data_IF_783706734172
#
_entry.id   IF_783706734172
#
_cell.length_a   1.000
_cell.length_b   1.000
_cell.length_c   1.000
_cell.angle_alpha   90.00
_cell.angle_beta   90.00
_cell.angle_gamma   90.00
#
_symmetry.space_group_name_H-M   'P 1'
#
loop_
_entity.id
_entity.type
_entity.pdbx_description
1 polymer ?
#
# COMPACT_ATOMS: atom_id res chain seq x y z
N UNK A 1 -4.41 3.51 2.52
CA UNK A 1 -3.51 4.07 1.64
C UNK A 1 -2.40 3.46 2.37
N UNK A 2 -1.43 3.10 0.98
CA UNK A 2 -0.48 2.09 1.50
C UNK A 2 0.77 2.92 0.51
N UNK A 3 2.35 2.19 0.53
CA UNK A 3 3.40 2.31 -0.49
C UNK A 3 3.71 0.75 0.00
N UNK A 4 3.98 0.42 -1.35
CA UNK A 4 4.81 -0.96 -1.81
C UNK A 4 6.44 -0.51 -1.68
N UNK A 5 6.85 -0.90 -0.15
CA UNK A 5 8.32 -1.08 -0.13
C UNK A 5 9.20 -2.64 -0.38
N UNK A 6 10.19 -2.06 -1.20
CA UNK A 6 11.26 -3.27 -0.99
C UNK A 6 11.48 -3.91 0.29
N UNK A 7 11.11 -5.05 0.29
CA UNK A 7 11.29 -6.03 1.57
C UNK A 7 12.96 -5.73 1.96
N UNK A 8 13.74 -5.88 1.00
CA UNK A 8 15.31 -5.20 1.26
C UNK A 8 14.95 -3.83 2.44
N UNK A 9 14.38 -3.30 2.00
CA UNK A 9 14.99 -1.87 2.33
C UNK A 9 13.61 -1.46 3.61
N UNK A 10 13.09 -2.62 4.59
CA UNK A 10 12.48 -2.48 5.23
C UNK A 10 13.02 -3.06 6.51
N UNK A 11 12.91 -2.74 8.11
CA UNK A 11 13.14 -3.66 8.83
C UNK A 11 12.38 -2.81 9.96
N UNK A 12 12.04 -3.97 11.29
CA UNK A 12 11.48 -3.65 12.05
C UNK A 12 12.73 -3.62 13.24
N UNK A 13 12.91 -1.68 13.46
CA UNK A 13 14.02 -1.88 14.39
C UNK A 13 13.77 -1.93 16.17
N UNK A 14 12.51 -1.30 16.52
CA UNK A 14 12.19 -1.63 17.32
C UNK A 14 10.60 -2.13 17.80
N UNK A 15 10.42 -3.26 19.04
CA UNK A 15 8.94 -3.48 19.29
C UNK A 15 8.88 -4.53 18.46
N UNK A 16 7.81 -5.38 19.29
CA UNK A 16 7.14 -6.45 17.74
C UNK A 16 5.80 -6.90 17.96
N UNK A 17 5.66 -6.38 16.85
CA UNK A 17 4.26 -6.52 16.15
C UNK A 17 3.73 -7.73 15.89
N UNK A 18 2.25 -7.69 16.46
CA UNK A 18 1.57 -9.02 16.43
C UNK A 18 0.98 -8.84 15.21
N UNK A 19 0.55 -10.33 14.83
CA UNK A 19 -0.65 -10.37 14.21
C UNK A 19 -2.02 -10.27 14.55
N UNK A 20 -2.43 -8.81 13.64
CA UNK A 20 -4.10 -8.89 13.36
C UNK A 20 -5.19 -9.49 12.29
N UNK A 21 -6.54 -9.15 12.18
CA UNK A 21 -6.95 -9.30 11.10
C UNK A 21 -7.76 -10.93 11.13
N UNK A 22 -7.60 -10.97 9.77
CA UNK A 22 -8.23 -12.75 9.47
C UNK A 22 -7.10 -14.02 10.00
N UNK A 23 -6.00 -13.34 10.54
CA UNK A 23 -4.48 -14.60 10.73
C UNK A 23 -4.65 -15.16 9.61
N UNK A 24 -4.32 -15.42 8.24
CA UNK A 24 -4.03 -16.26 7.23
C UNK A 24 -2.12 -15.94 7.11
N UNK A 25 -2.47 -16.58 6.30
CA UNK A 25 -1.16 -16.03 5.15
C UNK A 25 -0.28 -14.95 4.72
N UNK A 26 -1.53 -14.30 4.42
CA UNK A 26 -1.22 -13.01 4.26
C UNK A 26 -1.03 -12.13 5.97
N UNK A 27 -0.17 -11.82 6.27
CA UNK A 27 0.51 -11.14 7.66
C UNK A 27 0.05 -9.95 7.84
N UNK A 28 -0.76 -9.91 8.22
CA UNK A 28 -1.21 -8.49 8.91
C UNK A 28 -0.33 -7.89 9.88
N UNK A 29 0.42 -7.03 9.83
CA UNK A 29 1.02 -6.80 11.30
C UNK A 29 1.00 -5.14 11.98
N UNK A 30 0.49 -5.59 13.36
CA UNK A 30 -0.56 -4.58 14.13
C UNK A 30 0.42 -3.92 15.44
N UNK A 31 0.66 -3.21 15.55
CA UNK A 31 1.12 -2.46 16.98
C UNK A 31 -0.35 -3.04 18.29
N UNK A 32 0.71 -3.71 19.28
CA UNK A 32 0.23 -4.75 20.39
C UNK A 32 -1.09 -3.70 21.20
N UNK A 33 -0.63 -2.68 20.95
CA UNK A 33 -1.12 -1.56 22.13
C UNK A 33 -2.09 -0.99 21.91
N UNK A 34 -1.87 -0.15 20.50
CA UNK A 34 -3.06 0.80 20.09
C UNK A 34 -3.93 0.08 19.00
N UNK A 35 -3.25 -0.96 18.48
CA UNK A 35 -4.21 -1.67 17.34
C UNK A 35 -4.06 -0.92 16.06
N UNK A 36 -2.92 -0.22 16.09
CA UNK A 36 -3.22 0.27 14.62
C UNK A 36 -2.19 -0.86 13.23
N UNK A 37 -2.84 -0.84 12.37
CA UNK A 37 -2.15 -1.64 11.12
C UNK A 37 -1.10 -0.86 11.05
N UNK A 38 -0.10 -1.57 11.20
CA UNK A 38 1.29 -0.93 10.17
C UNK A 38 2.02 -1.39 9.17
N UNK A 39 2.11 -2.64 8.32
CA UNK A 39 2.25 -2.98 7.60
C UNK A 39 1.42 -4.32 7.36
N UNK A 40 1.74 -4.61 5.97
CA UNK A 40 1.62 -6.40 5.55
C UNK A 40 2.62 -7.22 4.80
N UNK A 41 2.71 -8.08 5.16
CA UNK A 41 3.42 -8.90 3.89
C UNK A 41 2.05 -9.74 3.18
N UNK A 42 2.23 -9.47 1.92
CA UNK A 42 1.35 -10.61 1.33
C UNK A 42 1.76 -12.30 0.92
N UNK A 43 0.74 -13.12 1.52
CA UNK A 43 1.28 -14.69 0.58
C UNK A 43 1.77 -14.18 -0.90
N UNK A 44 2.74 -15.39 -0.79
CA UNK A 44 3.34 -15.32 -2.61
C UNK A 44 3.89 -14.10 -2.83
N UNK A 45 3.94 -12.50 -2.06
CA UNK A 45 4.55 -11.62 -2.64
C UNK A 45 5.30 -11.23 -1.41
N UNK A 46 6.77 -11.96 -1.49
CA UNK A 46 7.52 -11.91 -0.22
C UNK A 46 8.58 -10.60 -0.60
N UNK A 47 8.67 -10.45 -2.11
CA UNK A 47 9.38 -9.02 -2.56
C UNK A 47 9.22 -7.81 -1.84
N UNK A 48 8.43 -7.48 -1.79
CA UNK A 48 8.02 -6.32 -0.59
C UNK A 48 7.18 -6.18 0.75
N UNK A 49 6.98 -4.99 1.40
CA UNK A 49 5.93 -4.36 2.09
C UNK A 49 4.96 -3.71 2.13
N UNK A 50 4.05 -4.39 1.98
CA UNK A 50 2.74 -3.21 2.31
C UNK A 50 2.65 -2.33 3.42
N UNK A 51 3.12 -0.93 3.53
CA UNK A 51 3.34 -0.14 4.17
C UNK A 51 2.04 1.03 4.62
N UNK A 52 1.89 0.72 5.73
CA UNK A 52 0.26 2.38 5.60
C UNK A 52 1.21 3.41 5.85
N UNK A 53 0.86 4.33 4.20
CA UNK A 53 1.59 5.78 4.39
C UNK A 53 1.03 6.88 5.75
N UNK A 54 0.50 6.40 6.63
CA UNK A 54 0.07 7.30 8.00
C UNK A 54 1.22 7.00 8.76
N UNK A 55 2.30 5.75 8.36
CA UNK A 55 3.16 5.47 9.30
C UNK A 55 4.26 6.12 9.02
N UNK A 56 4.74 6.71 7.76
CA UNK A 56 5.84 7.91 7.92
C UNK A 56 6.05 8.92 8.81
N UNK A 57 6.93 9.36 8.88
CA UNK A 57 6.85 10.80 9.63
C UNK A 57 6.79 11.96 8.56
N UNK A 58 6.90 11.92 7.48
CA UNK A 58 6.58 13.04 6.61
C UNK A 58 5.89 11.99 5.23
N UNK A 59 4.45 12.30 5.29
CA UNK A 59 3.52 11.47 4.36
C UNK A 59 2.87 12.65 3.30
N UNK A 60 3.68 13.82 3.43
CA UNK A 60 3.26 15.14 2.32
C UNK A 60 3.32 14.56 0.89
N UNK A 61 4.67 14.09 0.82
CA UNK A 61 4.28 13.71 -0.68
C UNK A 61 3.92 12.70 -1.17
N UNK A 62 3.61 11.60 -0.34
CA UNK A 62 2.76 10.63 -0.46
C UNK A 62 1.14 10.93 -1.65
N UNK A 63 0.83 10.94 -2.77
CA UNK A 63 -0.06 10.69 -3.66
C UNK A 63 -0.39 9.00 -4.07
N UNK A 64 -1.81 8.95 -3.93
CA UNK A 64 -1.68 7.38 -4.64
C UNK A 64 -1.89 7.46 -6.06
N UNK A 65 -1.15 6.24 -6.71
CA UNK A 65 -0.94 6.67 -8.22
C UNK A 65 -2.09 5.18 -8.51
N UNK A 66 -2.62 4.37 -7.95
CA UNK A 66 -3.98 3.62 -7.91
C UNK A 66 -4.72 3.32 -7.07
N UNK A 67 -6.20 3.63 -6.81
CA UNK A 67 -7.22 3.40 -6.31
C UNK A 67 -7.80 1.32 -6.87
N UNK A 68 -8.27 0.61 -6.31
CA UNK A 68 -8.96 0.04 -5.90
C UNK A 68 -10.27 -0.47 -5.47
N UNK A 69 -11.27 -1.33 -5.66
CA UNK A 69 -12.35 -1.57 -5.16
C UNK A 69 -12.89 -0.40 -5.27
N UNK A 70 -13.09 0.48 -5.90
CA UNK A 70 -13.96 1.46 -5.79
C UNK A 70 -15.51 1.52 -6.14
N UNK A 71 -15.70 0.35 -6.12
CA UNK A 71 -16.98 -0.21 -6.54
C UNK A 71 -17.66 -0.03 -5.23
N UNK A 72 -17.25 -0.45 -4.09
CA UNK A 72 -17.36 -0.16 -2.48
C UNK A 72 -17.31 0.96 -1.84
N UNK A 73 -16.37 1.94 -2.33
CA UNK A 73 -16.49 3.00 -1.47
C UNK A 73 -17.93 4.06 -1.45
N UNK A 74 -18.07 4.83 -0.26
CA UNK A 74 -19.34 5.87 -0.09
C UNK A 74 -18.99 6.56 -1.48
N UNK A 75 -19.85 7.21 -1.52
CA UNK A 75 -20.11 8.18 -3.39
C UNK A 75 -19.33 9.40 -2.76
N UNK A 76 -19.02 9.83 -1.88
CA UNK A 76 -18.53 11.46 -1.33
C UNK A 76 -17.21 10.94 -0.95
N UNK A 77 -16.24 9.80 -0.97
CA UNK A 77 -14.87 9.40 -1.05
C UNK A 77 -14.70 9.53 -2.06
N UNK A 78 -13.48 10.24 -2.47
CA UNK A 78 -12.49 10.66 -3.70
C UNK A 78 -11.13 10.61 -3.33
N UNK A 79 -10.58 10.09 -4.23
CA UNK A 79 -8.85 10.42 -3.93
C UNK A 79 -7.97 11.08 -5.08
N UNK A 80 -6.98 11.84 -5.08
CA UNK A 80 -6.54 12.03 -6.63
C UNK A 80 -5.88 11.14 -7.22
N UNK A 81 -5.85 9.96 -7.20
CA UNK A 81 -5.64 8.57 -7.87
C UNK A 81 -5.86 8.86 -9.18
N UNK A 82 -4.06 8.82 -10.29
CA UNK A 82 -4.04 8.71 -11.71
C UNK A 82 -5.05 7.78 -12.48
N UNK A 83 -5.21 6.40 -11.60
CA UNK A 83 -6.00 5.40 -11.88
C UNK A 83 -7.24 4.94 -10.83
N UNK A 84 -7.85 4.94 -11.04
CA UNK A 84 -9.50 4.05 -10.67
C UNK A 84 -10.32 2.96 -11.32
N UNK A 85 -9.95 1.91 -10.28
CA UNK A 85 -10.65 0.60 -10.37
C UNK A 85 -11.70 0.07 -10.06
N UNK A 86 -12.75 -0.40 -10.33
CA UNK A 86 -13.99 -0.65 -9.48
C UNK A 86 -13.75 -2.23 -8.65
N UNK A 87 -12.86 -2.73 -8.80
CA UNK A 87 -11.98 -3.89 -8.14
C UNK A 87 -10.60 -3.88 -8.25
N UNK A 88 -10.00 -4.92 -8.68
CA UNK A 88 -8.39 -5.00 -8.98
C UNK A 88 -8.33 -4.65 -10.70
N UNK A 89 -7.11 -4.08 -10.90
CA UNK A 89 -6.49 -4.86 -12.91
C UNK A 89 -6.12 -5.68 -13.06
N UNK A 90 -7.02 -5.66 -14.37
CA UNK A 90 -6.55 -7.56 -14.98
C UNK A 90 -5.07 -7.21 -14.88
N UNK A 91 -4.53 -8.84 -15.10
CA UNK A 91 -3.19 -8.90 -15.06
C UNK A 91 -2.46 -8.70 -16.34
N UNK A 92 -3.01 -8.47 -17.54
CA UNK A 92 -2.36 -7.66 -18.65
C UNK A 92 -2.60 -6.18 -18.26
N UNK A 93 -3.14 -5.35 -17.93
CA UNK A 93 -2.70 -4.05 -17.65
C UNK A 93 -1.25 -3.70 -16.87
N UNK A 94 -0.77 -4.97 -15.62
CA UNK A 94 0.31 -4.32 -14.77
C UNK A 94 1.42 -3.93 -15.66
N UNK A 95 1.67 -4.27 -16.83
CA UNK A 95 3.03 -4.03 -17.53
C UNK A 95 3.03 -2.55 -17.50
N UNK A 96 1.70 -2.20 -18.28
CA UNK A 96 1.58 -0.71 -18.73
C UNK A 96 1.59 -0.07 -17.47
N UNK A 97 0.83 -0.20 -16.41
CA UNK A 97 0.83 0.29 -15.40
C UNK A 97 2.14 1.00 -14.56
N UNK A 98 2.74 -0.16 -14.43
CA UNK A 98 4.27 -0.34 -13.95
C UNK A 98 5.30 0.56 -14.92
N UNK A 99 4.80 0.45 -16.08
CA UNK A 99 5.57 1.58 -16.51
C UNK A 99 5.33 3.10 -16.54
N UNK A 100 4.00 3.44 -16.62
CA UNK A 100 3.60 4.43 -16.37
C UNK A 100 3.76 4.83 -14.85
N UNK A 101 3.98 4.38 -14.01
CA UNK A 101 3.93 4.84 -12.46
C UNK A 101 5.61 5.20 -12.48
N UNK A 102 6.38 4.67 -13.39
CA UNK A 102 8.02 4.93 -13.05
C UNK A 102 8.24 6.37 -13.77
N UNK A 103 7.24 6.58 -15.27
CA UNK A 103 7.56 8.01 -15.03
C UNK A 103 6.54 9.37 -14.51
N UNK A 104 5.35 8.70 -14.08
CA UNK A 104 5.06 9.23 -12.76
C UNK A 104 5.41 9.91 -11.37
N UNK A 105 6.20 9.10 -11.11
CA UNK A 105 7.28 8.76 -10.29
C UNK A 105 8.24 9.56 -10.38
N UNK A 106 9.00 9.50 -11.15
CA UNK A 106 9.87 10.15 -11.94
C UNK A 106 10.04 11.87 -11.80
N UNK A 107 8.46 12.63 -11.49
CA UNK A 107 8.33 13.85 -11.74
C UNK A 107 8.74 15.17 -10.85
N UNK A 108 9.41 15.71 -10.73
CA UNK A 108 9.57 16.71 -9.88
C UNK A 108 8.45 17.10 -8.18
N UNK A 109 7.61 16.92 -8.51
CA UNK A 109 6.17 17.17 -7.74
C UNK A 109 5.04 15.83 -7.77
N UNK A 110 5.92 14.71 -7.75
CA UNK A 110 5.31 13.57 -7.29
C UNK A 110 5.53 13.16 -5.66
#
# INVERSE_FOLDING_TARGET
MSVAVPSEGFAVTKGDPVIGGLHGATRHYFCPHCMSWMFTRPEGMDWFVNLRATMLDDASWYTPFIETWTSEKLPWATTPAVHSYETIPAMEEYEDLLQEYAEWAGKPDS
#
